data_IF_372139663056
#
_entry.id   IF_372139663056
#
_cell.length_a   1.000
_cell.length_b   1.000
_cell.length_c   1.000
_cell.angle_alpha   90.00
_cell.angle_beta   90.00
_cell.angle_gamma   90.00
#
_symmetry.space_group_name_H-M   'P 1'
#
loop_
_entity.id
_entity.type
_entity.pdbx_description
1 polymer ?
#
# COMPACT_ATOMS: atom_id res chain seq x y z
N UNK A 1 6.12 8.65 -15.70
CA UNK A 1 5.91 7.96 -15.01
C UNK A 1 4.53 7.56 -14.85
N UNK A 2 4.14 7.55 -14.38
CA UNK A 2 3.12 7.54 -13.81
C UNK A 2 3.12 6.29 -13.31
N UNK A 3 3.34 6.43 -12.13
CA UNK A 3 2.82 5.69 -10.89
C UNK A 3 1.37 5.55 -11.38
N UNK A 4 1.28 6.70 -11.70
CA UNK A 4 -0.29 6.75 -11.61
C UNK A 4 -0.75 5.91 -11.95
N UNK A 5 -0.58 5.31 -12.87
CA UNK A 5 -1.32 4.93 -13.30
C UNK A 5 -1.69 3.47 -13.21
N UNK A 6 -1.01 3.19 -12.03
CA UNK A 6 -1.37 1.83 -11.43
C UNK A 6 -2.05 1.99 -10.40
N UNK A 7 -1.61 2.97 -9.61
CA UNK A 7 -2.02 3.28 -8.43
C UNK A 7 -3.57 3.56 -8.86
N UNK A 8 -3.82 4.11 -9.03
CA UNK A 8 -4.60 4.66 -8.27
C UNK A 8 -5.81 4.75 -8.30
N UNK A 9 -6.71 4.13 -8.27
CA UNK A 9 -7.53 3.85 -8.10
C UNK A 9 -7.50 4.50 -6.57
N UNK A 10 -7.19 4.69 -6.22
CA UNK A 10 -6.59 4.65 -5.11
C UNK A 10 -7.29 5.98 -4.73
N UNK A 11 -8.10 6.42 -5.22
CA UNK A 11 -8.16 7.94 -4.61
C UNK A 11 -9.21 7.87 -3.30
N UNK A 12 -10.00 6.62 -3.80
CA UNK A 12 -10.56 6.96 -2.60
C UNK A 12 -10.17 6.51 -1.75
N UNK A 13 -9.15 6.20 -1.49
CA UNK A 13 -8.38 6.31 -0.68
C UNK A 13 -8.49 7.33 1.05
N UNK A 14 -8.59 7.25 1.74
CA UNK A 14 -8.27 7.57 2.62
C UNK A 14 -7.03 8.31 3.13
N UNK A 15 -6.76 8.79 4.07
CA UNK A 15 -5.36 9.12 4.54
C UNK A 15 -4.93 8.18 4.93
N UNK A 16 -3.57 7.13 4.84
CA UNK A 16 -3.12 6.41 5.21
C UNK A 16 -3.80 5.15 4.73
N UNK A 17 -4.32 4.63 3.55
CA UNK A 17 -4.33 3.80 2.59
C UNK A 17 -3.92 3.81 1.32
N UNK A 18 -3.99 2.87 0.77
CA UNK A 18 -3.71 3.30 -1.07
C UNK A 18 -4.23 1.70 -1.86
N UNK A 19 -4.80 2.08 -2.33
CA UNK A 19 -5.57 1.23 -3.24
C UNK A 19 -4.69 0.51 -4.36
N UNK A 20 -3.86 -0.29 -4.70
CA UNK A 20 -3.24 -1.17 -5.61
C UNK A 20 -3.56 -2.11 -6.70
N UNK A 21 -3.57 -1.74 -7.91
CA UNK A 21 -3.97 -2.77 -8.71
C UNK A 21 -3.36 -2.46 -9.82
N UNK A 22 -2.45 -3.39 -10.55
CA UNK A 22 -1.69 -4.15 -11.34
C UNK A 22 -2.64 -5.44 -11.96
N UNK A 23 -2.00 -4.81 -13.52
CA UNK A 23 -2.49 -5.73 -14.43
C UNK A 23 -1.07 -7.06 -14.51
N UNK A 24 0.17 -6.65 -14.70
CA UNK A 24 0.96 -7.38 -14.92
C UNK A 24 1.53 -7.79 -13.62
N UNK A 25 1.98 -8.79 -13.26
CA UNK A 25 2.69 -9.65 -12.06
C UNK A 25 3.86 -9.03 -11.95
N UNK A 26 5.06 -8.87 -13.22
CA UNK A 26 5.73 -7.99 -12.51
C UNK A 26 6.03 -6.54 -12.35
N UNK A 27 5.08 -6.26 -12.61
CA UNK A 27 4.98 -4.63 -11.69
C UNK A 27 4.45 -4.66 -10.39
N UNK A 28 4.04 -5.57 -9.90
CA UNK A 28 3.52 -5.68 -8.80
C UNK A 28 4.65 -5.07 -7.30
N UNK A 29 5.95 -5.37 -7.41
CA UNK A 29 6.56 -4.95 -6.42
C UNK A 29 6.55 -4.04 -6.23
N UNK A 30 6.96 -3.25 -7.86
CA UNK A 30 7.47 -2.06 -7.72
C UNK A 30 6.11 -1.30 -7.29
N UNK A 31 5.30 -1.26 -7.65
CA UNK A 31 4.28 -1.07 -7.36
C UNK A 31 3.87 -0.89 -5.48
N UNK A 32 4.20 -1.92 -4.96
CA UNK A 32 3.74 -2.04 -3.70
C UNK A 32 4.78 -1.35 -2.63
N UNK A 33 6.05 -0.78 -3.60
CA UNK A 33 7.27 -0.39 -3.29
C UNK A 33 6.97 1.22 -3.04
N UNK A 34 6.11 1.68 -4.43
CA UNK A 34 5.70 3.13 -4.17
C UNK A 34 4.81 3.54 -3.54
N UNK A 35 3.63 2.46 -3.59
CA UNK A 35 2.91 2.52 -2.55
C UNK A 35 3.05 2.96 -0.97
N UNK A 36 3.65 2.27 -0.77
CA UNK A 36 4.35 1.60 0.67
C UNK A 36 5.14 3.28 1.19
N UNK A 37 5.93 4.19 -0.40
CA UNK A 37 6.13 5.30 0.22
C UNK A 37 5.39 6.06 0.82
N UNK A 38 4.29 5.92 -0.55
CA UNK A 38 3.33 7.16 -0.27
C UNK A 38 2.60 6.97 1.51
N UNK A 39 2.90 5.68 1.81
CA UNK A 39 1.93 5.35 3.02
C UNK A 39 2.76 6.01 3.75
N UNK A 40 4.20 6.14 4.04
CA UNK A 40 5.05 6.30 5.12
C UNK A 40 4.44 7.60 5.94
N UNK A 41 4.59 9.07 5.23
CA UNK A 41 3.84 10.02 5.78
C UNK A 41 2.88 9.67 7.26
N UNK A 42 1.70 9.00 7.02
CA UNK A 42 1.06 8.77 7.50
C UNK A 42 1.34 7.74 8.37
N UNK A 43 2.10 6.66 8.40
CA UNK A 43 2.53 5.94 8.95
C UNK A 43 3.46 6.64 10.42
N UNK A 44 4.37 7.64 9.93
CA UNK A 44 4.95 7.79 10.93
C UNK A 44 4.10 8.87 11.87
N UNK A 45 2.88 9.49 11.24
CA UNK A 45 2.28 10.61 12.08
C UNK A 45 1.61 9.82 12.73
N UNK A 46 1.14 8.67 12.77
CA UNK A 46 0.40 7.66 13.89
C UNK A 46 1.30 7.01 14.29
N UNK A 47 3.02 6.77 14.21
CA UNK A 47 3.52 6.31 14.90
C UNK A 47 3.33 4.53 15.19
N UNK A 48 2.76 4.09 13.62
CA UNK A 48 2.30 2.58 13.06
C UNK A 48 3.03 2.41 12.23
N UNK A 49 2.99 1.01 11.73
CA UNK A 49 3.51 0.30 10.86
C UNK A 49 2.94 0.40 9.74
N UNK A 50 3.19 -0.81 8.46
CA UNK A 50 2.25 -0.77 7.21
C UNK A 50 1.95 -2.26 7.29
N UNK A 51 0.83 -2.58 6.34
CA UNK A 51 0.15 -3.83 6.71
C UNK A 51 -0.57 -3.72 4.54
N UNK A 52 0.40 -4.52 4.57
CA UNK A 52 -0.21 -4.75 3.05
C UNK A 52 -0.93 -6.24 2.58
N UNK A 53 -2.49 -5.91 2.25
CA UNK A 53 -3.23 -7.03 2.07
C UNK A 53 -3.58 -7.19 0.26
N UNK A 54 -3.21 -8.94 0.77
CA UNK A 54 -3.67 -8.94 -0.67
C UNK A 54 -5.08 -9.68 -1.14
N UNK A 55 -5.51 -8.48 -1.71
CA UNK A 55 -7.46 -8.66 -1.13
C UNK A 55 -7.85 -9.57 -2.95
N UNK A 56 -7.07 -9.74 -3.87
CA UNK A 56 -7.20 -10.27 -5.05
C UNK A 56 -5.92 -10.50 -6.15
N UNK A 57 -6.05 -11.10 -7.37
CA UNK A 57 -4.60 -11.41 -7.85
C UNK A 57 -4.81 -9.64 -8.53
N UNK A 58 -3.24 -9.39 -8.16
CA UNK A 58 -3.06 -7.78 -8.47
C UNK A 58 -4.12 -6.59 -8.09
N UNK A 59 -4.19 -6.91 -6.70
CA UNK A 59 -5.31 -6.03 -6.06
C UNK A 59 -4.75 -6.11 -4.33
N UNK A 60 -4.50 -5.23 -4.30
CA UNK A 60 -4.06 -4.93 -2.86
C UNK A 60 -4.30 -3.38 -2.00
N UNK A 61 -4.01 -4.04 -1.30
CA UNK A 61 -4.53 -2.23 -0.08
C UNK A 61 -3.39 -2.20 0.91
N UNK A 62 -2.85 -1.00 0.57
CA UNK A 62 -1.68 -0.44 1.26
C UNK A 62 -1.84 0.34 2.23
N UNK A 63 -1.87 0.06 4.07
CA UNK A 63 -2.30 0.98 4.70
C UNK A 63 -1.31 1.39 6.49
N UNK A 64 -1.35 2.14 6.90
CA UNK A 64 -0.61 2.58 7.89
C UNK A 64 -1.85 1.28 8.75
N UNK A 65 -1.11 0.92 9.81
CA UNK A 65 -2.06 -0.24 10.97
C UNK A 65 -1.50 0.23 12.04
N UNK A 66 -2.52 -0.30 13.21
CA UNK A 66 -1.42 0.09 14.54
C UNK A 66 -1.18 -1.59 15.03
N UNK A 67 -1.87 -2.36 14.51
CA UNK A 67 -1.68 -3.58 14.82
C UNK A 67 -0.01 -4.48 14.03
N UNK A 68 0.42 -3.51 12.95
CA UNK A 68 1.91 -3.37 12.88
C UNK A 68 2.97 -2.58 13.44
N UNK A 69 3.90 -2.79 14.00
CA UNK A 69 4.79 -2.09 14.85
C UNK A 69 5.28 -1.30 14.06
N UNK A 70 5.50 -0.12 14.65
CA UNK A 70 6.27 1.19 13.80
C UNK A 70 7.57 0.88 13.37
N UNK A 71 7.39 1.07 11.75
CA UNK A 71 8.95 0.70 11.15
C UNK A 71 8.74 -0.48 10.59
N UNK A 72 8.00 -1.46 10.55
CA UNK A 72 7.80 -2.38 10.28
C UNK A 72 6.60 -2.13 9.10
N UNK A 73 7.07 -3.28 8.09
CA UNK A 73 6.08 -3.69 7.12
C UNK A 73 5.89 -4.86 6.81
N UNK A 74 4.24 -4.83 6.90
CA UNK A 74 4.21 -6.45 7.28
C UNK A 74 3.10 -6.68 5.63
N UNK A 75 2.74 -8.14 5.50
CA UNK A 75 2.16 -8.49 4.01
C UNK A 75 1.28 -9.45 4.59
N UNK A 76 -0.08 -9.59 4.63
CA UNK A 76 -1.05 -9.88 4.83
C UNK A 76 -1.96 -11.06 3.46
N UNK A 77 -2.05 -12.19 3.68
CA UNK A 77 -3.03 -12.31 2.20
C UNK A 77 -4.48 -12.73 2.31
N UNK A 78 -4.63 -11.75 3.28
CA UNK A 78 -6.35 -11.67 3.27
C UNK A 78 -6.96 -11.74 4.01
#
# INVERSE_FOLDING_TARGET
MRIQNYEIQGFQSSPGMIEVRVEDALQVDQALNSAVVGIQPAAIRHQVGILISRIGPGYYIVRAHPEVPYGLTRQSNG
#
